data_IF_956882165817
#
_entry.id   IF_956882165817
#
_cell.length_a   1.000
_cell.length_b   1.000
_cell.length_c   1.000
_cell.angle_alpha   90.00
_cell.angle_beta   90.00
_cell.angle_gamma   90.00
#
_symmetry.space_group_name_H-M   'P 1'
#
loop_
_entity.id
_entity.type
_entity.pdbx_description
1 polymer ?
#
# COMPACT_ATOMS: atom_id res chain seq x y z
N UNK A 1 -10.72 35.13 -36.75
CA UNK A 1 -9.32 35.53 -35.75
C UNK A 1 -8.45 34.34 -36.42
N UNK A 2 -7.36 36.25 -37.51
CA UNK A 2 -6.11 34.80 -37.97
C UNK A 2 -4.75 34.77 -36.92
N UNK A 3 -4.08 34.19 -37.67
CA UNK A 3 -2.94 33.42 -36.73
C UNK A 3 -2.34 34.73 -36.22
N UNK A 4 -2.68 36.04 -36.85
CA UNK A 4 -1.81 37.01 -36.35
C UNK A 4 -2.36 38.19 -34.81
N UNK A 5 -3.47 37.65 -34.60
CA UNK A 5 -3.81 38.06 -33.22
C UNK A 5 -3.41 37.64 -31.68
N UNK A 6 -3.16 36.12 -32.45
CA UNK A 6 -2.16 35.54 -30.62
C UNK A 6 -1.01 36.35 -30.49
N UNK A 7 -1.31 37.19 -29.17
CA UNK A 7 -0.22 37.50 -28.65
C UNK A 7 0.96 36.70 -28.11
N UNK A 8 0.81 35.85 -27.53
CA UNK A 8 1.97 34.48 -27.20
C UNK A 8 1.04 33.05 -27.47
N UNK A 9 1.37 32.49 -28.97
CA UNK A 9 0.98 31.30 -29.40
C UNK A 9 1.90 29.87 -28.43
N UNK A 10 2.90 30.34 -28.28
CA UNK A 10 3.44 29.66 -27.01
C UNK A 10 2.85 29.16 -25.53
N UNK A 11 2.18 30.38 -24.97
CA UNK A 11 1.20 30.14 -23.83
C UNK A 11 -0.06 29.79 -23.79
N UNK A 12 -0.54 29.54 -25.38
CA UNK A 12 -1.59 28.80 -25.69
C UNK A 12 -1.32 27.23 -25.91
N UNK A 13 -0.29 26.93 -26.24
CA UNK A 13 0.40 25.61 -26.54
C UNK A 13 0.45 25.05 -24.89
N UNK A 14 1.14 25.80 -24.12
CA UNK A 14 1.19 24.80 -22.30
C UNK A 14 -0.35 25.06 -21.94
N UNK A 15 -0.76 25.82 -22.04
CA UNK A 15 -2.14 25.69 -22.00
C UNK A 15 -3.27 24.83 -22.48
N UNK A 16 -2.96 24.39 -23.16
CA UNK A 16 -3.49 23.18 -23.95
C UNK A 16 -2.79 21.88 -23.80
N UNK A 17 -1.76 21.72 -23.55
CA UNK A 17 -1.04 20.43 -23.23
C UNK A 17 -1.36 20.31 -21.36
N UNK A 18 -1.53 21.55 -20.97
CA UNK A 18 -1.91 21.24 -19.44
C UNK A 18 -2.91 20.65 -19.33
N UNK A 19 -3.94 21.24 -20.43
CA UNK A 19 -5.45 20.71 -20.37
C UNK A 19 -5.58 19.14 -20.96
N UNK A 20 -4.91 18.61 -21.95
CA UNK A 20 -4.64 17.32 -22.56
C UNK A 20 -3.76 16.55 -21.29
N UNK A 21 -3.26 17.40 -20.07
CA UNK A 21 -2.83 15.66 -19.39
C UNK A 21 -3.40 15.66 -18.48
N UNK A 22 -4.56 16.87 -17.99
CA UNK A 22 -5.94 16.37 -16.94
C UNK A 22 -6.77 15.50 -17.26
N UNK A 23 -7.02 15.57 -18.61
CA UNK A 23 -8.32 14.74 -19.51
C UNK A 23 -7.12 13.32 -19.96
N UNK A 24 -5.94 13.06 -20.01
CA UNK A 24 -5.21 12.02 -20.03
C UNK A 24 -5.02 11.26 -18.42
N UNK A 25 -4.65 12.10 -17.31
CA UNK A 25 -4.81 11.84 -16.32
C UNK A 25 -6.60 11.16 -15.67
N UNK A 26 -7.16 11.87 -15.98
CA UNK A 26 -8.87 11.20 -15.24
C UNK A 26 -9.16 9.87 -16.13
N UNK A 27 -9.02 9.87 -17.52
CA UNK A 27 -9.18 8.92 -18.19
C UNK A 27 -7.97 7.68 -17.59
N UNK A 28 -7.07 7.89 -17.35
CA UNK A 28 -6.12 6.87 -17.22
C UNK A 28 -6.69 6.46 -15.29
N UNK A 29 -7.11 7.22 -14.74
CA UNK A 29 -7.35 6.97 -13.52
C UNK A 29 -8.57 6.24 -13.38
N UNK A 30 -9.44 6.32 -14.12
CA UNK A 30 -10.70 5.57 -14.54
C UNK A 30 -10.19 4.09 -14.86
N UNK A 31 -9.27 4.12 -15.91
CA UNK A 31 -9.49 2.63 -16.86
C UNK A 31 -8.46 1.86 -15.94
N UNK A 32 -7.72 2.61 -14.94
CA UNK A 32 -7.08 1.58 -13.53
C UNK A 32 -8.08 1.01 -12.87
N UNK A 33 -9.03 1.90 -12.17
CA UNK A 33 -10.26 1.55 -11.50
C UNK A 33 -10.57 0.11 -11.88
N UNK A 34 -11.15 0.55 -13.23
CA UNK A 34 -11.65 -0.93 -14.37
C UNK A 34 -10.89 -1.95 -14.08
N UNK A 35 -9.74 -1.14 -14.37
CA UNK A 35 -8.75 -2.53 -15.19
C UNK A 35 -8.44 -3.34 -13.59
N UNK A 36 -8.54 -2.70 -12.37
CA UNK A 36 -8.73 -2.96 -10.79
C UNK A 36 -9.56 -3.95 -10.84
N UNK A 37 -10.82 -4.31 -11.34
CA UNK A 37 -11.96 -5.45 -11.01
C UNK A 37 -12.00 -6.04 -11.72
N UNK A 38 -11.16 -6.16 -13.02
CA UNK A 38 -10.56 -7.19 -13.88
C UNK A 38 -9.73 -8.00 -13.23
N UNK A 39 -8.51 -7.75 -13.05
CA UNK A 39 -7.40 -8.41 -12.74
C UNK A 39 -7.27 -9.11 -11.05
N UNK A 40 -7.69 -10.08 -11.19
CA UNK A 40 -7.46 -10.85 -9.64
C UNK A 40 -5.95 -10.70 -9.10
N UNK A 41 -6.23 -10.37 -7.80
CA UNK A 41 -5.07 -9.87 -6.70
C UNK A 41 -3.49 -11.29 -7.44
N UNK A 42 -2.42 -10.53 -7.45
CA UNK A 42 -1.33 -11.58 -7.47
C UNK A 42 -1.39 -11.67 -9.40
N UNK A 43 -2.75 -11.64 -9.95
CA UNK A 43 -2.41 -12.33 -11.50
C UNK A 43 -1.97 -11.14 -12.73
N UNK A 44 -1.50 -11.49 -13.80
CA UNK A 44 -1.18 -10.25 -15.04
C UNK A 44 -1.42 -10.82 -16.20
N UNK A 45 -1.20 -9.66 -17.09
CA UNK A 45 -1.69 -10.14 -18.16
C UNK A 45 -0.91 -8.98 -19.31
N UNK A 46 -0.61 -9.82 -20.52
CA UNK A 46 0.00 -9.35 -21.15
C UNK A 46 -0.64 -8.52 -21.97
N UNK A 47 0.00 -6.68 -21.78
CA UNK A 47 -1.09 -6.00 -22.74
C UNK A 47 -0.96 -6.08 -24.28
N UNK A 48 -1.76 -6.29 -24.90
CA UNK A 48 -1.65 -6.00 -26.69
C UNK A 48 -2.34 -4.97 -27.24
N UNK A 49 -1.70 -4.02 -28.40
CA UNK A 49 -2.93 -3.30 -29.01
C UNK A 49 -3.48 -3.82 -30.09
N UNK A 50 -4.43 -3.92 -30.60
CA UNK A 50 -5.71 -3.86 -31.18
C UNK A 50 -5.16 -4.08 -33.13
N UNK A 51 -3.88 -3.86 -33.15
CA UNK A 51 -3.18 -4.12 -34.34
C UNK A 51 -2.02 -5.45 -33.96
N UNK A 52 -2.30 -6.16 -32.75
CA UNK A 52 -1.74 -7.21 -32.45
C UNK A 52 -0.38 -7.01 -31.99
N UNK A 53 0.54 -5.81 -31.73
CA UNK A 53 1.71 -5.10 -30.91
C UNK A 53 1.60 -5.52 -29.31
N UNK A 54 2.43 -5.45 -29.15
CA UNK A 54 2.71 -6.14 -27.59
C UNK A 54 2.94 -4.82 -26.91
N UNK A 55 2.28 -4.44 -26.09
CA UNK A 55 2.34 -2.61 -25.19
C UNK A 55 2.42 -2.97 -24.00
N UNK A 56 3.10 -3.85 -23.55
CA UNK A 56 3.60 -4.09 -21.90
C UNK A 56 2.81 -5.70 -21.08
N UNK A 57 2.59 -5.05 -19.78
CA UNK A 57 2.02 -5.76 -18.46
C UNK A 57 1.43 -5.47 -17.58
N UNK A 58 0.07 -5.62 -17.59
CA UNK A 58 -0.64 -5.42 -16.24
C UNK A 58 -0.50 -6.40 -15.28
N UNK A 59 -0.17 -5.92 -14.15
CA UNK A 59 0.09 -6.93 -12.81
C UNK A 59 -0.51 -6.01 -11.53
N UNK A 60 -1.43 -6.78 -11.54
CA UNK A 60 -2.35 -6.37 -9.72
C UNK A 60 -1.35 -6.83 -8.63
N UNK A 61 -0.77 -6.60 -7.79
CA UNK A 61 0.25 -7.00 -6.51
C UNK A 61 -0.75 -7.38 -5.64
N UNK A 62 -0.54 -8.65 -4.55
CA UNK A 62 -1.51 -9.35 -3.70
C UNK A 62 -0.11 -8.86 -2.77
N UNK A 63 -0.41 -8.35 -1.88
CA UNK A 63 0.21 -7.63 -0.67
C UNK A 63 -0.13 -8.47 0.20
N UNK A 64 0.37 -9.07 1.07
CA UNK A 64 0.60 -10.13 2.43
C UNK A 64 -0.30 -9.29 3.43
N UNK A 65 -0.83 -10.03 4.16
CA UNK A 65 -1.59 -9.59 5.35
C UNK A 65 -0.90 -8.36 5.98
N UNK A 66 -1.34 -7.06 6.88
CA UNK A 66 -0.34 -6.77 7.62
C UNK A 66 -1.27 -6.45 8.97
N UNK A 67 -0.10 -7.03 10.18
CA UNK A 67 -1.08 -6.74 11.70
C UNK A 67 -0.84 -4.95 11.80
N UNK A 68 -1.98 -4.18 12.44
CA UNK A 68 -2.22 -3.03 13.25
C UNK A 68 -2.79 -3.44 14.29
N UNK A 69 -1.96 -2.99 15.51
CA UNK A 69 -2.13 -2.34 16.93
C UNK A 69 -3.52 -1.18 16.95
N UNK A 70 -4.67 -1.85 17.02
CA UNK A 70 -5.87 -0.78 17.14
C UNK A 70 -6.11 -0.27 18.04
N UNK A 71 -5.91 -1.02 19.23
CA UNK A 71 -6.05 -1.30 21.14
C UNK A 71 -5.22 -1.33 21.70
N UNK A 72 -3.91 -0.76 21.84
CA UNK A 72 -2.70 -0.76 22.46
C UNK A 72 -3.34 -1.61 24.36
N UNK A 73 -4.07 -0.75 24.81
CA UNK A 73 -4.49 -0.98 26.20
C UNK A 73 -5.10 -2.27 26.18
N UNK A 74 -6.20 -2.69 25.40
CA UNK A 74 -6.83 -4.21 25.54
C UNK A 74 -5.56 -5.24 25.02
N UNK A 75 -4.77 -5.25 24.01
CA UNK A 75 -3.78 -5.51 23.87
C UNK A 75 -2.73 -6.22 24.83
N UNK A 76 -2.48 -5.26 25.51
CA UNK A 76 -1.36 -4.92 26.78
C UNK A 76 -2.18 -6.09 27.81
N UNK A 77 -3.79 -5.60 28.22
CA UNK A 77 -4.33 -6.60 29.71
C UNK A 77 -4.37 -7.75 28.86
N UNK A 78 -4.47 -8.29 27.41
CA UNK A 78 -4.51 -9.58 26.88
C UNK A 78 -3.36 -10.14 26.99
N UNK A 79 -2.09 -9.68 26.77
CA UNK A 79 -0.92 -9.98 26.82
C UNK A 79 -0.64 -10.77 27.99
N UNK A 80 -1.15 -9.43 29.63
CA UNK A 80 -0.53 -9.98 31.09
C UNK A 80 -1.35 -10.85 31.27
N UNK A 81 -2.38 -11.04 30.68
CA UNK A 81 -3.67 -12.36 31.52
C UNK A 81 -2.74 -13.44 30.37
N UNK A 82 -2.50 -13.62 29.03
CA UNK A 82 -1.87 -14.82 28.49
C UNK A 82 -0.85 -15.16 29.05
N UNK A 83 0.33 -14.01 28.61
CA UNK A 83 1.63 -14.64 28.88
C UNK A 83 2.58 -13.73 30.08
N UNK A 84 1.94 -14.03 31.42
CA UNK A 84 2.70 -13.25 32.56
C UNK A 84 4.03 -13.80 32.63
N UNK A 85 4.46 -14.89 32.01
CA UNK A 85 5.77 -15.15 32.19
C UNK A 85 6.76 -14.08 31.58
N UNK A 86 6.06 -13.43 30.67
CA UNK A 86 6.71 -12.45 29.50
C UNK A 86 6.39 -10.84 30.06
N UNK A 87 6.06 -10.41 31.14
CA UNK A 87 5.91 -9.71 31.55
C UNK A 87 7.17 -9.49 32.37
N UNK A 88 7.70 -8.59 32.07
CA UNK A 88 9.21 -8.40 32.59
C UNK A 88 8.97 -6.39 33.45
N UNK A 89 9.58 -6.57 34.51
CA UNK A 89 9.97 -4.80 34.57
C UNK A 89 10.76 -4.56 33.67
N UNK A 90 10.40 -3.48 33.36
CA UNK A 90 11.49 -1.88 32.68
C UNK A 90 11.82 -1.03 33.35
N UNK A 91 13.17 -1.07 33.30
CA UNK A 91 13.44 0.39 34.30
C UNK A 91 13.84 1.17 33.67
N UNK A 92 14.38 2.62 33.22
CA UNK A 92 15.22 3.30 32.93
C UNK A 92 15.47 5.07 33.26
N UNK A 93 16.93 4.61 33.43
CA UNK A 93 17.78 5.83 33.88
C UNK A 93 19.04 5.58 34.07
N UNK A 94 20.06 6.08 32.95
CA UNK A 94 21.39 6.25 32.69
C UNK A 94 22.18 4.85 32.31
N UNK A 95 23.36 4.58 32.05
CA UNK A 95 24.29 3.78 31.71
C UNK A 95 24.43 2.28 32.30
N UNK A 96 24.14 2.53 33.76
CA UNK A 96 24.63 1.65 34.49
C UNK A 96 23.11 1.90 35.82
N UNK A 97 22.12 1.24 35.23
CA UNK A 97 20.50 1.06 35.80
C UNK A 97 20.56 0.34 36.72
N UNK A 98 21.32 -0.46 37.10
CA UNK A 98 21.38 -1.31 38.38
C UNK A 98 22.21 -0.31 39.48
N UNK A 99 22.85 -0.17 39.35
CA UNK A 99 23.12 0.59 40.34
C UNK A 99 22.70 1.99 41.48
N UNK A 100 21.97 2.81 40.04
CA UNK A 100 21.16 3.37 40.38
C UNK A 100 19.35 3.02 41.05
N UNK A 101 18.81 2.20 40.60
CA UNK A 101 17.79 1.43 41.09
C UNK A 101 18.26 0.82 42.29
N UNK A 102 19.54 0.04 42.81
CA UNK A 102 20.44 -0.45 44.27
C UNK A 102 20.31 0.77 44.80
N UNK A 103 20.89 1.82 44.53
CA UNK A 103 20.93 3.40 45.28
C UNK A 103 19.52 3.62 45.90
N UNK A 104 18.35 3.44 45.01
CA UNK A 104 17.12 3.91 45.08
C UNK A 104 16.88 3.54 46.43
N UNK A 105 16.95 2.23 46.00
CA UNK A 105 15.99 1.29 46.84
C UNK A 105 16.65 1.09 48.21
N UNK A 106 18.32 1.49 48.55
CA UNK A 106 18.68 1.80 49.85
C UNK A 106 18.19 3.03 50.41
N UNK A 107 18.41 4.49 49.58
CA UNK A 107 18.53 5.19 50.18
C UNK A 107 17.36 6.08 49.96
N UNK A 108 16.24 5.64 49.10
CA UNK A 108 14.64 6.62 48.99
C UNK A 108 13.95 5.80 48.44
N UNK A 109 13.50 4.20 48.93
CA UNK A 109 12.52 3.74 48.73
C UNK A 109 11.28 4.26 47.89
N UNK A 110 11.22 5.16 48.48
CA UNK A 110 9.68 5.58 47.92
C UNK A 110 9.26 5.98 46.89
N UNK A 111 10.81 6.43 46.47
CA UNK A 111 10.63 6.88 44.66
C UNK A 111 11.06 6.01 43.54
N UNK A 112 10.85 4.25 43.96
CA UNK A 112 11.02 3.41 43.24
C UNK A 112 9.69 2.32 43.29
N UNK A 113 9.43 2.28 41.94
CA UNK A 113 7.86 1.75 42.10
C UNK A 113 7.97 0.60 41.24
N UNK A 114 8.06 -0.98 41.13
CA UNK A 114 7.71 -1.68 40.25
C UNK A 114 6.23 -1.60 39.83
N UNK A 115 6.67 -1.54 38.34
CA UNK A 115 5.41 -1.53 37.48
C UNK A 115 5.85 -2.56 36.59
N UNK A 116 4.93 -3.96 36.61
CA UNK A 116 5.20 -4.95 35.48
C UNK A 116 4.72 -4.03 34.24
N UNK A 117 5.33 -4.39 32.78
CA UNK A 117 4.99 -4.19 31.69
C UNK A 117 5.59 -5.36 30.66
N UNK A 118 3.95 -5.65 29.28
CA UNK A 118 4.67 -6.41 28.59
C UNK A 118 6.37 -6.13 28.16
N UNK A 119 6.54 -7.30 28.00
CA UNK A 119 8.32 -7.07 26.99
C UNK A 119 8.17 -6.61 25.87
N UNK A 120 9.01 -5.72 25.23
CA UNK A 120 8.95 -4.95 24.25
C UNK A 120 8.64 -5.89 23.03
N UNK A 121 9.02 -7.14 22.97
CA UNK A 121 9.23 -7.89 21.58
C UNK A 121 8.26 -8.89 21.40
N UNK A 122 7.10 -8.79 22.55
CA UNK A 122 6.04 -9.55 22.46
C UNK A 122 5.10 -8.69 21.29
N UNK A 123 4.87 -7.88 21.07
CA UNK A 123 3.89 -6.74 20.30
C UNK A 123 4.70 -7.10 18.69
N UNK A 124 5.80 -6.85 18.48
CA UNK A 124 5.82 -7.65 17.44
C UNK A 124 5.99 -8.84 16.91
N UNK A 125 6.17 -9.49 17.71
CA UNK A 125 6.19 -11.53 18.13
C UNK A 125 4.51 -11.62 17.44
N UNK A 126 3.68 -11.17 18.44
CA UNK A 126 2.42 -11.26 17.76
C UNK A 126 1.76 -10.44 16.96
N UNK A 127 2.32 -9.09 15.76
CA UNK A 127 1.96 -9.07 14.80
C UNK A 127 2.75 -9.80 13.45
N UNK A 128 3.80 -10.12 14.11
CA UNK A 128 4.80 -11.42 12.81
C UNK A 128 3.45 -12.32 12.82
N UNK A 129 3.04 -13.10 13.96
CA UNK A 129 2.39 -14.51 14.23
C UNK A 129 0.91 -14.13 13.32
N UNK A 130 0.28 -13.08 13.50
CA UNK A 130 -0.75 -12.37 13.08
C UNK A 130 -0.58 -12.13 11.48
N UNK A 131 0.34 -11.88 10.72
CA UNK A 131 0.35 -11.59 9.55
C UNK A 131 0.74 -12.43 8.49
N UNK A 132 1.09 -13.99 9.31
CA UNK A 132 1.07 -15.22 9.01
C UNK A 132 -0.20 -15.56 8.67
N UNK A 133 -0.25 -15.74 9.91
CA UNK A 133 -1.82 -16.25 9.77
C UNK A 133 -2.92 -15.68 9.23
N UNK A 134 -2.90 -14.34 8.76
CA UNK A 134 -3.29 -13.69 8.08
C UNK A 134 -5.07 -13.71 8.92
N UNK A 135 -4.76 -13.51 10.10
CA UNK A 135 -5.96 -13.21 10.96
C UNK A 135 -5.17 -13.18 12.26
N UNK A 136 -6.21 -12.47 13.33
CA UNK A 136 -5.13 -12.34 14.56
C UNK A 136 -5.17 -13.29 15.82
N UNK A 137 -3.45 -13.40 15.52
CA UNK A 137 -3.67 -14.75 16.33
C UNK A 137 -1.89 -14.24 17.46
N UNK A 138 -2.08 -15.21 18.35
CA UNK A 138 -0.95 -14.89 19.15
C UNK A 138 0.47 -16.13 18.52
N UNK A 139 1.47 -15.42 19.83
CA UNK A 139 2.89 -16.48 19.40
C UNK A 139 2.82 -17.70 18.97
N UNK A 140 2.08 -18.21 20.27
CA UNK A 140 1.51 -19.60 20.62
C UNK A 140 0.19 -20.60 19.93
N UNK A 141 -0.17 -19.43 18.74
CA UNK A 141 -1.39 -19.88 17.72
C UNK A 141 -2.65 -19.71 18.41
N UNK A 142 -3.02 -18.60 19.65
CA UNK A 142 -4.59 -18.15 20.06
C UNK A 142 -5.18 -17.55 19.02
N UNK A 143 -6.14 -17.73 18.76
CA UNK A 143 -6.75 -16.57 17.76
C UNK A 143 -7.39 -15.82 18.66
N UNK A 144 -8.24 -14.77 17.96
CA UNK A 144 -9.05 -13.41 18.97
C UNK A 144 -8.00 -12.55 19.55
N UNK A 145 -7.04 -12.10 18.90
CA UNK A 145 -5.78 -11.25 20.06
C UNK A 145 -6.80 -9.76 20.19
N UNK A 146 -7.51 -9.47 21.25
CA UNK A 146 -7.81 -8.31 21.22
C UNK A 146 -6.70 -7.13 20.86
N UNK A 147 -7.59 -5.77 20.40
CA UNK A 147 -6.64 -4.72 19.98
C UNK A 147 -5.43 -5.03 18.37
N UNK A 148 -5.62 -5.92 18.06
CA UNK A 148 -5.03 -6.52 16.72
C UNK A 148 -5.91 -6.74 15.53
N UNK A 149 -5.81 -6.16 14.28
CA UNK A 149 -6.37 -6.15 13.10
C UNK A 149 -5.36 -6.61 12.28
N UNK A 150 -5.96 -7.44 11.10
CA UNK A 150 -5.39 -8.44 10.32
C UNK A 150 -6.24 -7.40 9.50
N UNK A 151 -5.54 -6.66 7.93
CA UNK A 151 -5.85 -6.13 6.89
C UNK A 151 -4.72 -6.67 6.00
N UNK A 152 -5.77 -7.38 5.16
CA UNK A 152 -5.01 -7.55 3.84
C UNK A 152 -5.44 -6.26 2.73
N UNK A 153 -4.07 -5.61 2.46
CA UNK A 153 -4.42 -4.43 1.57
C UNK A 153 -5.15 -4.72 0.33
N UNK A 154 -5.64 -3.76 -0.13
CA UNK A 154 -6.09 -4.23 -1.53
C UNK A 154 -4.48 -3.80 -2.71
N UNK A 155 -4.41 -4.68 -3.05
CA UNK A 155 -3.14 -5.25 -4.52
C UNK A 155 -3.44 -3.81 -5.47
N UNK A 156 -2.47 -3.35 -5.68
CA UNK A 156 -2.49 -2.22 -6.63
C UNK A 156 -1.89 -2.61 -8.01
N UNK A 157 -2.59 -1.87 -8.86
CA UNK A 157 -2.35 -2.06 -9.90
C UNK A 157 -1.26 -1.35 -11.32
N UNK A 158 0.08 -1.97 -11.53
CA UNK A 158 1.02 -2.04 -11.75
C UNK A 158 1.38 -2.01 -13.32
N UNK A 159 1.41 -1.26 -14.15
CA UNK A 159 1.39 -1.09 -15.37
C UNK A 159 2.66 -0.90 -16.25
N UNK A 160 3.07 -1.47 -16.63
CA UNK A 160 5.13 -1.76 -17.32
C UNK A 160 4.71 -2.02 -18.75
N UNK A 161 5.22 -0.62 -19.19
CA UNK A 161 5.50 -0.43 -20.92
C UNK A 161 6.44 -1.14 -21.30
N UNK A 162 6.03 -1.50 -22.31
CA UNK A 162 7.45 -2.39 -22.92
C UNK A 162 8.09 -1.32 -24.49
N UNK A 163 9.74 -1.81 -24.45
CA UNK A 163 10.08 -0.48 -24.85
C UNK A 163 9.49 -0.38 -26.00
N UNK A 164 8.38 -1.45 -27.07
CA UNK A 164 8.06 -1.23 -27.98
C UNK A 164 6.67 -0.11 -27.84
N UNK A 165 6.00 -0.42 -26.56
CA UNK A 165 4.54 0.55 -26.54
C UNK A 165 4.97 2.10 -27.21
N UNK A 166 5.73 2.83 -27.01
CA UNK A 166 5.79 3.84 -27.72
C UNK A 166 5.52 4.16 -29.24
N UNK A 167 5.80 2.99 -30.09
CA UNK A 167 5.51 2.53 -31.61
C UNK A 167 4.15 2.62 -31.72
N UNK A 168 3.99 1.58 -30.84
CA UNK A 168 2.42 0.45 -30.93
C UNK A 168 1.30 1.79 -30.72
N UNK A 169 1.77 2.72 -29.70
CA UNK A 169 0.67 3.43 -28.94
C UNK A 169 0.34 4.55 -30.47
N UNK A 170 1.95 4.67 -31.27
CA UNK A 170 2.23 5.82 -32.26
C UNK A 170 1.33 5.03 -33.43
N UNK A 171 1.45 3.68 -33.87
CA UNK A 171 0.65 3.42 -34.72
C UNK A 171 -0.93 3.90 -34.21
N UNK A 172 -1.20 2.97 -33.43
CA UNK A 172 -2.51 3.46 -32.78
C UNK A 172 -3.58 4.71 -33.32
N UNK A 173 -2.68 5.78 -32.87
CA UNK A 173 -2.96 7.37 -33.04
C UNK A 173 -3.14 7.75 -34.10
N UNK A 174 -2.03 7.14 -35.07
CA UNK A 174 -2.19 7.35 -36.60
C UNK A 174 -3.51 6.57 -37.21
N UNK A 175 -3.67 5.37 -36.87
CA UNK A 175 -5.11 4.35 -37.45
C UNK A 175 -6.19 5.41 -36.68
N UNK A 176 -6.04 6.44 -35.50
CA UNK A 176 -6.98 6.47 -35.37
C UNK A 176 -7.97 6.05 -33.91
N UNK A 177 -7.32 5.25 -33.63
CA UNK A 177 -7.86 3.94 -32.81
C UNK A 177 -7.88 4.38 -31.45
N UNK A 178 -7.34 5.79 -30.87
CA UNK A 178 -7.26 5.84 -29.60
C UNK A 178 -7.85 7.68 -30.18
N UNK A 179 -8.33 7.95 -28.77
CA UNK A 179 -8.98 9.16 -28.29
C UNK A 179 -7.61 10.18 -28.08
N UNK A 180 -8.26 11.44 -27.57
CA UNK A 180 -7.03 12.29 -27.46
C UNK A 180 -6.45 12.07 -25.66
N UNK A 181 -7.57 11.76 -25.12
CA UNK A 181 -7.14 11.02 -23.57
C UNK A 181 -6.96 9.77 -23.20
N UNK A 182 -6.59 9.16 -24.53
CA UNK A 182 -5.65 7.73 -24.64
C UNK A 182 -6.68 6.83 -24.17
N UNK A 183 -7.82 6.71 -24.16
CA UNK A 183 -9.04 5.90 -24.34
C UNK A 183 -9.06 5.18 -25.71
N UNK A 184 -9.54 3.95 -26.02
CA UNK A 184 -9.73 3.40 -27.33
C UNK A 184 -10.75 4.02 -27.98
N UNK A 185 -10.80 4.01 -28.93
CA UNK A 185 -11.82 4.44 -30.35
C UNK A 185 -12.54 3.44 -30.80
N UNK A 186 -13.97 3.37 -30.69
CA UNK A 186 -14.55 2.08 -30.77
C UNK A 186 -14.93 0.93 -29.57
N UNK A 187 -15.21 0.84 -28.83
CA UNK A 187 -15.36 -0.63 -28.00
C UNK A 187 -15.14 -1.56 -29.20
N UNK A 188 -14.19 -2.71 -28.69
CA UNK A 188 -14.42 -3.47 -29.79
C UNK A 188 -15.79 -4.52 -29.20
N UNK A 189 -17.00 -3.98 -30.04
CA UNK A 189 -18.08 -4.80 -29.75
C UNK A 189 -17.59 -6.35 -29.47
N UNK A 190 -17.83 -7.08 -28.42
CA UNK A 190 -18.10 -8.16 -28.31
C UNK A 190 -17.62 -9.10 -29.80
N UNK A 191 -16.71 -9.50 -30.45
CA UNK A 191 -16.50 -10.18 -31.02
C UNK A 191 -16.25 -11.91 -30.49
N UNK A 192 -17.38 -11.79 -29.85
CA UNK A 192 -17.61 -13.40 -29.20
C UNK A 192 -17.62 -14.47 -30.80
N UNK A 193 -17.02 -15.23 -30.90
CA UNK A 193 -16.82 -16.85 -31.74
C UNK A 193 -16.07 -17.40 -30.14
#
# INVERSE_FOLDING_TARGET
MTASEMKHPELVAVAVAAQLAKLVKAAGDRARLDAARILEKGSSVTLYSPLGMKIGKALRTDPEPVAEVTDPAALDAWLREKYPDQVVPVETISDDLDAVIAFLKEHAPHLVRTVEVVAERMVPDVLAASEIAGQPMGPDGELDVPGVVVRKPDGVLQIRLDKSAREAIGEMWTAGLINIDGTLRGQLTDGGE
#
